data_IF_959266294743
#
_entry.id   IF_959266294743
#
_cell.length_a   1.000
_cell.length_b   1.000
_cell.length_c   1.000
_cell.angle_alpha   90.00
_cell.angle_beta   90.00
_cell.angle_gamma   90.00
#
_symmetry.space_group_name_H-M   'P 1'
#
loop_
_entity.id
_entity.type
_entity.pdbx_description
1 polymer ?
#
# COMPACT_ATOMS: atom_id res chain seq x y z
N UNK A 1 55.10 -26.68 -45.22
CA UNK A 1 53.65 -27.04 -43.56
C UNK A 1 54.24 -26.05 -42.83
N UNK A 2 54.61 -24.80 -42.83
CA UNK A 2 54.96 -23.64 -41.63
C UNK A 2 54.52 -22.14 -41.90
N UNK A 3 53.21 -21.68 -42.47
CA UNK A 3 52.68 -21.03 -42.78
C UNK A 3 51.35 -20.24 -41.76
N UNK A 4 50.94 -21.63 -41.20
CA UNK A 4 49.76 -21.42 -40.59
C UNK A 4 49.40 -21.50 -39.17
N UNK A 5 50.72 -21.49 -38.54
CA UNK A 5 51.25 -21.60 -36.78
C UNK A 5 51.25 -20.25 -36.19
N UNK A 6 51.59 -19.22 -36.99
CA UNK A 6 52.11 -17.68 -36.59
C UNK A 6 50.82 -16.97 -36.42
N UNK A 7 49.59 -17.45 -37.14
CA UNK A 7 48.31 -16.89 -37.13
C UNK A 7 47.36 -17.24 -36.11
N UNK A 8 47.60 -18.47 -35.70
CA UNK A 8 46.80 -18.95 -34.26
C UNK A 8 47.52 -18.24 -33.02
N UNK A 9 48.91 -17.98 -33.03
CA UNK A 9 49.71 -17.53 -31.87
C UNK A 9 49.29 -16.44 -31.75
N UNK A 10 48.88 -15.00 -32.38
CA UNK A 10 48.30 -13.73 -31.98
C UNK A 10 47.02 -14.09 -32.01
N UNK A 11 46.07 -14.22 -32.78
CA UNK A 11 45.05 -14.42 -32.22
C UNK A 11 44.39 -14.74 -30.79
N UNK A 12 45.35 -15.72 -30.33
CA UNK A 12 44.81 -16.50 -28.70
C UNK A 12 45.72 -15.38 -28.09
N UNK A 13 46.63 -14.62 -28.74
CA UNK A 13 46.73 -13.51 -27.14
C UNK A 13 46.15 -12.31 -27.14
N UNK A 14 45.06 -12.14 -28.30
CA UNK A 14 44.14 -10.97 -27.89
C UNK A 14 43.52 -11.39 -27.37
N UNK A 15 42.66 -12.75 -26.97
CA UNK A 15 41.13 -13.19 -26.84
C UNK A 15 41.77 -13.08 -24.82
N UNK A 16 42.96 -13.25 -24.76
CA UNK A 16 43.20 -13.36 -23.22
C UNK A 16 43.41 -12.17 -22.41
N UNK A 17 43.69 -10.93 -22.75
CA UNK A 17 43.78 -9.74 -22.45
C UNK A 17 42.36 -9.13 -22.31
N UNK A 18 41.08 -9.69 -22.74
CA UNK A 18 39.61 -9.22 -22.93
C UNK A 18 38.79 -9.70 -21.64
N UNK A 19 39.66 -11.32 -21.38
CA UNK A 19 38.66 -12.04 -20.12
C UNK A 19 39.30 -11.39 -18.60
N UNK A 20 39.99 -10.18 -18.58
CA UNK A 20 40.32 -9.84 -17.53
C UNK A 20 40.05 -8.41 -16.76
N UNK A 21 39.37 -8.04 -17.31
CA UNK A 21 37.81 -6.94 -17.31
C UNK A 21 36.33 -7.11 -17.01
N UNK A 22 36.08 -8.49 -16.34
CA UNK A 22 35.15 -8.57 -16.18
C UNK A 22 35.13 -8.55 -14.62
N UNK A 23 35.11 -6.88 -14.65
CA UNK A 23 35.07 -6.37 -12.84
C UNK A 23 33.40 -7.22 -13.16
N UNK A 24 33.69 -7.98 -11.47
CA UNK A 24 32.50 -8.11 -10.81
C UNK A 24 31.61 -6.96 -10.47
N UNK A 25 30.82 -6.13 -10.94
CA UNK A 25 30.14 -4.94 -10.07
C UNK A 25 29.60 -5.82 -9.35
N UNK A 26 30.00 -6.11 -8.03
CA UNK A 26 28.86 -6.95 -6.71
C UNK A 26 28.12 -5.70 -6.28
N UNK A 27 26.70 -5.93 -7.24
CA UNK A 27 25.51 -5.20 -7.14
C UNK A 27 25.53 -4.64 -5.71
N UNK A 28 26.63 -4.36 -4.46
CA UNK A 28 26.37 -4.23 -3.15
C UNK A 28 24.94 -3.14 -3.61
N UNK A 29 23.93 -3.39 -3.24
CA UNK A 29 22.69 -2.42 -2.84
C UNK A 29 23.09 -0.97 -2.36
N UNK A 30 22.84 -0.69 -2.51
CA UNK A 30 23.75 0.74 -2.64
C UNK A 30 22.42 1.12 -1.33
N UNK A 31 23.68 1.77 -0.11
CA UNK A 31 22.82 2.18 1.08
C UNK A 31 23.07 3.70 1.60
N UNK A 32 22.15 4.09 1.85
CA UNK A 32 22.05 5.58 2.23
C UNK A 32 21.45 6.15 3.90
N UNK A 33 22.26 6.27 4.53
CA UNK A 33 21.91 6.10 6.45
C UNK A 33 20.93 7.53 6.34
N UNK A 34 19.68 7.54 7.49
CA UNK A 34 19.33 8.55 8.03
C UNK A 34 19.47 8.88 9.12
N UNK A 35 19.66 9.97 10.22
CA UNK A 35 19.55 10.58 11.24
C UNK A 35 18.92 11.64 11.54
N UNK A 36 17.92 11.85 12.79
CA UNK A 36 17.69 12.54 13.48
C UNK A 36 18.27 13.35 13.35
N UNK A 37 19.56 13.61 13.49
CA UNK A 37 20.96 14.79 13.58
C UNK A 37 21.65 14.59 12.92
N UNK A 38 21.47 14.22 11.66
CA UNK A 38 21.70 14.27 10.57
C UNK A 38 22.24 15.28 9.54
N UNK A 39 22.97 15.20 8.46
CA UNK A 39 22.85 16.48 7.54
C UNK A 39 23.10 16.36 6.09
N UNK A 40 21.93 16.81 5.35
CA UNK A 40 21.50 16.80 3.91
C UNK A 40 22.96 16.62 3.15
N UNK A 41 24.08 17.61 3.61
CA UNK A 41 24.99 17.94 3.09
C UNK A 41 25.91 16.92 3.21
N UNK A 42 25.92 16.14 3.97
CA UNK A 42 26.73 15.04 4.19
C UNK A 42 26.90 13.89 2.89
N UNK A 43 27.72 13.01 3.06
CA UNK A 43 27.98 11.69 2.18
C UNK A 43 26.97 10.35 2.84
N UNK A 44 26.08 10.97 2.36
CA UNK A 44 25.17 10.00 3.46
C UNK A 44 25.29 8.87 3.39
N UNK A 45 25.79 7.92 2.27
CA UNK A 45 26.23 6.74 1.97
C UNK A 45 27.38 6.09 3.26
N UNK A 46 27.77 7.31 3.84
CA UNK A 46 28.52 7.02 5.39
C UNK A 46 27.56 6.85 6.62
N UNK A 47 27.89 6.10 7.23
CA UNK A 47 27.07 5.76 8.12
C UNK A 47 27.24 6.82 9.44
N UNK A 48 28.77 7.53 9.66
CA UNK A 48 28.92 8.33 10.33
C UNK A 48 28.85 9.96 10.28
N UNK A 49 27.86 10.21 8.70
CA UNK A 49 27.85 11.35 8.60
C UNK A 49 26.00 11.33 7.50
N UNK A 50 24.82 10.56 8.24
CA UNK A 50 23.59 10.38 7.86
C UNK A 50 23.46 11.67 7.44
N UNK A 51 22.18 11.73 6.72
CA UNK A 51 21.35 12.43 6.28
C UNK A 51 20.39 13.09 7.02
N UNK A 52 19.99 14.33 7.52
CA UNK A 52 19.23 14.72 8.12
C UNK A 52 17.59 14.56 7.77
N UNK A 53 16.67 14.92 6.58
CA UNK A 53 15.48 14.38 6.03
C UNK A 53 15.59 13.02 5.50
N UNK A 54 14.19 12.68 5.09
CA UNK A 54 13.63 11.78 4.50
C UNK A 54 13.82 12.05 2.83
N UNK A 55 13.77 13.56 2.64
CA UNK A 55 13.95 13.92 1.17
C UNK A 55 15.54 13.79 0.91
N UNK A 56 15.94 14.33 1.57
CA UNK A 56 17.73 14.57 1.43
C UNK A 56 18.20 12.88 1.42
N UNK A 57 17.79 11.98 1.65
CA UNK A 57 17.99 11.07 1.98
C UNK A 57 17.71 9.99 0.68
N UNK A 58 16.45 10.13 0.25
CA UNK A 58 15.46 9.82 -1.22
C UNK A 58 16.90 10.54 -2.35
N UNK A 59 16.94 12.07 -2.13
CA UNK A 59 17.88 12.53 -3.37
C UNK A 59 19.10 11.92 -3.71
N UNK A 60 20.05 11.43 -2.57
CA UNK A 60 21.27 10.94 -2.53
C UNK A 60 21.23 9.48 -2.47
N UNK A 61 20.01 8.52 -2.18
CA UNK A 61 20.24 7.18 -2.75
C UNK A 61 20.15 6.33 -3.88
N UNK A 62 20.78 5.87 -4.46
CA UNK A 62 20.63 5.36 -6.22
C UNK A 62 18.90 4.65 -6.21
N UNK A 63 18.80 4.39 -7.47
CA UNK A 63 17.70 3.44 -7.53
C UNK A 63 18.26 2.34 -7.20
N UNK A 64 16.59 1.46 -6.78
CA UNK A 64 17.04 0.12 -6.35
C UNK A 64 17.72 -0.20 -4.82
N UNK A 65 18.25 1.43 -4.15
CA UNK A 65 19.23 1.54 -2.82
C UNK A 65 18.36 1.23 -1.71
N UNK A 66 19.03 1.74 -1.31
CA UNK A 66 18.43 1.28 0.43
C UNK A 66 18.60 2.85 1.53
N UNK A 67 17.72 3.32 1.90
CA UNK A 67 17.74 4.08 3.15
C UNK A 67 17.32 3.16 4.58
N UNK A 68 18.56 3.15 5.20
CA UNK A 68 18.42 2.95 6.63
C UNK A 68 18.44 3.90 7.85
N UNK A 69 17.11 3.99 8.40
CA UNK A 69 16.89 4.94 9.40
C UNK A 69 17.80 4.52 10.90
N UNK A 70 18.82 5.40 10.85
CA UNK A 70 19.87 5.03 12.18
C UNK A 70 19.24 5.49 13.36
N UNK A 71 18.54 6.51 13.65
CA UNK A 71 18.10 6.71 14.91
C UNK A 71 16.67 7.66 14.86
N UNK A 72 15.94 7.55 15.97
CA UNK A 72 14.58 8.03 16.08
C UNK A 72 14.31 9.34 16.29
N UNK A 73 13.61 9.98 15.12
CA UNK A 73 13.38 11.77 14.96
C UNK A 73 12.69 11.66 13.84
N UNK A 74 11.83 12.96 13.60
CA UNK A 74 11.35 13.78 12.56
C UNK A 74 11.85 13.48 11.42
N UNK A 75 11.41 13.02 9.88
CA UNK A 75 11.93 13.25 9.05
C UNK A 75 11.65 13.87 7.49
N UNK A 76 10.18 14.58 7.93
CA UNK A 76 9.85 15.63 7.26
C UNK A 76 9.06 15.11 6.40
N UNK A 77 8.47 15.68 5.15
CA UNK A 77 7.59 15.44 3.63
C UNK A 77 8.93 14.66 2.82
N UNK A 78 8.42 13.83 1.97
CA UNK A 78 9.34 13.12 1.36
C UNK A 78 8.47 13.00 -0.05
N UNK A 79 8.97 13.32 -1.31
CA UNK A 79 8.88 12.57 -3.03
C UNK A 79 9.29 11.47 -3.63
N UNK A 80 9.13 10.05 -3.47
CA UNK A 80 9.74 9.22 -3.99
C UNK A 80 9.36 8.88 -5.56
N UNK A 81 10.46 8.95 -6.49
CA UNK A 81 10.45 8.92 -7.65
C UNK A 81 10.99 7.82 -8.54
N UNK A 82 11.30 6.80 -7.68
CA UNK A 82 12.32 6.23 -8.05
C UNK A 82 12.05 4.66 -7.39
N UNK A 83 12.58 3.75 -7.98
CA UNK A 83 12.70 2.17 -6.71
C UNK A 83 13.57 2.25 -6.17
N UNK A 84 13.23 2.35 -4.60
CA UNK A 84 14.03 2.23 -3.58
C UNK A 84 13.35 1.54 -2.42
N UNK A 85 13.88 1.01 -1.08
CA UNK A 85 13.51 1.01 0.15
C UNK A 85 13.69 1.99 1.17
N UNK A 86 12.97 2.15 1.79
CA UNK A 86 13.19 3.03 3.36
C UNK A 86 12.93 2.70 4.05
N UNK A 87 13.79 1.51 5.13
CA UNK A 87 13.68 0.53 6.15
C UNK A 87 14.59 1.34 7.51
N UNK A 88 13.35 1.51 8.65
CA UNK A 88 12.99 1.78 9.69
C UNK A 88 13.27 0.74 10.88
N UNK A 89 14.67 0.23 11.48
CA UNK A 89 14.59 -0.44 11.96
C UNK A 89 14.02 -1.10 13.17
N UNK A 90 13.72 -2.46 13.51
CA UNK A 90 12.52 -2.39 15.11
C UNK A 90 13.35 -1.63 16.15
N UNK A 91 12.99 -1.08 16.93
CA UNK A 91 13.11 0.01 18.14
C UNK A 91 13.54 1.54 17.40
N UNK A 92 13.39 1.83 16.61
CA UNK A 92 14.01 2.93 15.52
C UNK A 92 12.63 3.83 15.62
N UNK A 93 12.03 4.59 16.52
CA UNK A 93 10.59 5.45 15.85
C UNK A 93 11.11 6.36 14.96
N UNK A 94 10.75 6.40 14.17
CA UNK A 94 10.94 6.84 12.41
C UNK A 94 9.99 7.45 12.30
N UNK A 95 9.45 8.97 12.87
CA UNK A 95 8.22 9.98 12.64
C UNK A 95 8.71 10.36 11.44
N UNK A 96 7.01 10.56 11.23
CA UNK A 96 6.42 11.42 9.72
C UNK A 96 6.11 12.01 10.28
N UNK A 97 5.27 13.23 10.43
CA UNK A 97 3.67 13.83 10.60
C UNK A 97 3.37 14.32 9.06
N UNK A 98 4.25 14.27 7.88
CA UNK A 98 4.11 14.78 6.91
C UNK A 98 3.74 13.68 6.07
N UNK A 99 2.91 14.12 5.08
CA UNK A 99 2.54 13.56 3.43
C UNK A 99 3.66 12.84 2.98
N UNK A 100 3.94 11.60 2.72
CA UNK A 100 5.07 11.05 1.75
C UNK A 100 4.12 10.55 0.44
N UNK A 101 4.71 11.12 -0.61
CA UNK A 101 4.17 11.32 -2.03
C UNK A 101 4.83 10.25 -2.64
N UNK A 102 4.55 9.48 -3.35
CA UNK A 102 5.07 8.49 -4.34
C UNK A 102 4.83 8.32 -5.52
N UNK A 103 5.43 8.51 -6.44
CA UNK A 103 5.26 8.80 -7.98
C UNK A 103 6.39 8.32 -8.54
N UNK A 104 6.13 7.12 -8.97
CA UNK A 104 7.09 6.03 -9.61
C UNK A 104 6.49 5.70 -10.69
N UNK A 105 7.63 5.04 -11.77
CA UNK A 105 7.47 4.45 -13.18
C UNK A 105 6.69 3.07 -12.64
N UNK A 106 5.85 2.61 -13.99
CA UNK A 106 5.30 1.40 -14.15
C UNK A 106 5.99 -0.02 -13.31
N UNK A 107 7.42 -0.05 -14.13
CA UNK A 107 8.76 -0.74 -13.82
C UNK A 107 8.82 -0.70 -11.83
N UNK A 108 8.62 0.59 -11.65
CA UNK A 108 9.43 0.94 -10.27
C UNK A 108 8.87 -0.21 -9.04
N UNK A 109 9.36 -0.44 -8.01
CA UNK A 109 9.11 -0.94 -6.40
C UNK A 109 10.05 0.19 -5.70
N UNK A 110 8.32 0.56 -4.60
CA UNK A 110 9.47 1.17 -3.01
C UNK A 110 8.47 0.58 -1.99
N UNK A 111 9.37 0.13 -1.52
CA UNK A 111 9.11 -0.64 0.23
C UNK A 111 9.68 0.68 1.06
N UNK A 112 8.35 1.22 2.04
CA UNK A 112 8.17 1.65 2.83
C UNK A 112 8.03 0.44 4.56
N UNK A 113 8.90 1.01 5.29
CA UNK A 113 9.01 -0.44 6.30
C UNK A 113 9.70 0.14 7.82
N UNK A 114 8.73 0.04 8.38
CA UNK A 114 8.69 0.19 9.90
C UNK A 114 8.63 1.80 10.23
N UNK A 115 7.88 2.50 9.49
CA UNK A 115 7.61 4.15 9.57
C UNK A 115 6.41 4.49 10.66
N UNK A 116 6.82 5.17 12.05
CA UNK A 116 5.32 5.49 12.79
C UNK A 116 5.09 6.94 12.26
N UNK A 117 4.07 7.09 11.62
CA UNK A 117 3.13 8.15 10.96
C UNK A 117 2.49 8.69 12.17
N UNK A 118 2.15 10.34 11.93
CA UNK A 118 1.25 10.35 12.98
C UNK A 118 0.92 12.16 12.53
N UNK A 119 -0.37 12.09 11.40
CA UNK A 119 -0.70 13.33 10.80
C UNK A 119 -1.75 14.54 11.62
N UNK A 120 -1.97 14.10 12.76
CA UNK A 120 -2.78 14.87 13.68
C UNK A 120 -1.84 16.09 14.39
N UNK A 121 -0.38 15.99 13.98
CA UNK A 121 0.59 17.13 14.42
C UNK A 121 0.40 18.36 13.88
N UNK A 122 0.17 18.09 12.03
CA UNK A 122 -0.08 18.94 11.19
C UNK A 122 -1.37 19.08 10.18
N UNK A 123 -2.08 18.62 10.27
CA UNK A 123 -3.26 18.20 9.85
C UNK A 123 -3.35 17.78 8.00
N UNK A 124 -1.99 17.01 7.54
CA UNK A 124 -1.87 16.16 6.50
C UNK A 124 -3.35 15.28 6.10
N UNK A 125 -3.64 15.80 4.87
CA UNK A 125 -4.62 15.12 4.50
C UNK A 125 -4.35 13.65 4.33
N UNK A 126 -3.32 13.04 4.10
CA UNK A 126 -2.48 11.61 3.97
C UNK A 126 -1.28 11.30 4.37
N UNK A 127 -1.39 10.26 4.84
CA UNK A 127 0.30 9.58 5.18
C UNK A 127 1.28 9.25 4.29
N UNK A 128 0.28 8.62 3.00
CA UNK A 128 1.42 7.92 2.18
C UNK A 128 0.14 8.18 0.35
N UNK A 129 0.89 9.39 -0.55
CA UNK A 129 -0.15 9.54 -1.39
C UNK A 129 0.59 9.18 -2.72
N UNK A 130 -0.08 8.04 -3.30
CA UNK A 130 0.63 6.73 -4.01
C UNK A 130 -0.07 7.42 -5.63
N UNK A 131 0.29 8.23 -6.13
CA UNK A 131 -0.20 9.01 -7.30
C UNK A 131 -0.32 8.27 -8.47
N UNK A 132 0.91 8.14 -8.89
CA UNK A 132 1.53 6.99 -10.19
C UNK A 132 2.16 6.13 -9.79
N UNK A 133 2.32 5.00 -10.24
CA UNK A 133 3.11 3.93 -10.33
C UNK A 133 2.76 2.51 -10.96
N UNK A 134 4.20 1.55 -10.59
CA UNK A 134 4.46 0.21 -10.36
C UNK A 134 3.95 -0.33 -9.02
N UNK A 135 5.06 -0.62 -8.18
CA UNK A 135 4.81 -1.21 -7.05
C UNK A 135 5.07 -0.29 -5.38
N UNK A 136 3.58 -0.38 -4.89
CA UNK A 136 4.12 0.19 -3.89
C UNK A 136 4.03 -0.79 -2.50
N UNK A 137 5.05 -1.48 -1.52
CA UNK A 137 4.91 -2.08 -0.79
C UNK A 137 5.00 -1.37 0.33
N UNK A 138 4.12 -1.23 1.50
CA UNK A 138 3.76 -0.62 3.14
C UNK A 138 4.06 -2.00 3.73
N UNK A 139 4.83 -1.96 4.61
CA UNK A 139 5.03 -3.41 5.75
C UNK A 139 5.35 -2.85 7.10
N UNK A 140 4.63 -3.42 7.81
CA UNK A 140 5.60 -3.40 9.75
C UNK A 140 4.84 -1.66 10.05
N UNK A 141 4.33 -0.90 9.16
CA UNK A 141 4.20 0.60 9.65
C UNK A 141 2.50 0.77 10.53
N UNK A 142 2.93 1.81 11.06
CA UNK A 142 2.16 2.64 11.97
C UNK A 142 1.58 3.86 11.52
N UNK A 143 0.21 4.50 10.53
CA UNK A 143 -0.42 5.22 10.13
C UNK A 143 -1.45 5.91 10.71
N UNK A 144 -1.48 6.81 11.47
CA UNK A 144 -2.25 7.25 12.68
C UNK A 144 -2.56 9.00 12.33
N UNK A 145 -3.64 9.50 12.25
CA UNK A 145 -4.20 10.72 12.98
C UNK A 145 -4.26 11.76 11.33
N UNK A 146 -3.98 10.91 10.15
CA UNK A 146 -4.10 11.58 9.04
C UNK A 146 -5.68 12.29 8.76
N UNK A 147 -5.93 13.68 8.62
CA UNK A 147 -7.33 14.39 8.31
C UNK A 147 -7.92 13.67 7.07
N UNK A 148 -7.78 13.02 6.30
CA UNK A 148 -8.27 12.22 4.99
C UNK A 148 -8.20 10.78 5.27
N UNK A 149 -7.04 10.20 4.43
CA UNK A 149 -6.58 9.08 4.55
C UNK A 149 -4.87 8.78 4.87
N UNK A 150 -5.17 7.33 5.37
CA UNK A 150 -4.02 6.69 6.20
C UNK A 150 -2.86 6.42 4.66
N UNK A 151 -3.48 5.54 3.76
CA UNK A 151 -2.93 5.51 2.54
C UNK A 151 -3.80 5.69 1.52
N UNK A 152 -3.43 7.05 0.38
CA UNK A 152 -4.59 6.84 -0.64
C UNK A 152 -3.95 6.43 -1.81
N UNK A 153 -4.64 5.95 -2.52
CA UNK A 153 -3.89 5.11 -3.84
C UNK A 153 -4.62 5.87 -4.87
N UNK A 154 -4.40 6.88 -5.46
CA UNK A 154 -5.45 8.13 -5.99
C UNK A 154 -5.84 7.96 -7.90
N UNK A 155 -6.42 8.35 -7.92
CA UNK A 155 -7.16 8.20 -9.27
C UNK A 155 -5.78 8.58 -10.26
N UNK A 156 -5.65 7.96 -11.33
CA UNK A 156 -5.23 8.28 -12.84
C UNK A 156 -5.97 8.88 -13.59
N UNK A 157 -5.55 9.95 -14.46
CA UNK A 157 -6.37 10.85 -15.42
C UNK A 157 -6.25 10.13 -17.07
N UNK A 158 -5.81 9.24 -17.03
CA UNK A 158 -5.82 8.14 -18.24
C UNK A 158 -5.14 7.12 -18.39
N UNK A 159 -5.82 6.46 -19.50
CA UNK A 159 -5.67 4.82 -19.00
C UNK A 159 -4.29 3.99 -19.00
N UNK A 160 -4.19 3.21 -18.69
CA UNK A 160 -2.92 1.65 -18.86
C UNK A 160 -1.91 2.09 -17.81
N UNK A 161 -1.57 2.44 -16.43
CA UNK A 161 -0.78 2.22 -15.63
C UNK A 161 -1.24 1.16 -14.55
N UNK A 162 -0.80 -0.21 -14.54
CA UNK A 162 -1.35 -0.86 -13.28
C UNK A 162 -0.49 -0.87 -12.37
N UNK A 163 -0.91 -0.08 -11.16
CA UNK A 163 -0.14 0.34 -9.45
C UNK A 163 -0.36 -1.41 -9.28
N UNK A 164 0.05 -1.54 -8.24
CA UNK A 164 -0.06 -2.73 -7.20
C UNK A 164 0.13 -2.18 -5.85
N UNK A 165 -0.82 -1.75 -4.82
CA UNK A 165 -0.81 -1.66 -3.55
C UNK A 165 -0.10 -2.73 -2.34
N UNK A 166 0.54 -2.94 -1.90
CA UNK A 166 0.87 -3.85 -0.63
C UNK A 166 0.78 -3.58 0.45
N UNK A 167 -0.08 -3.97 1.36
CA UNK A 167 0.02 -3.43 2.91
C UNK A 167 -0.24 -4.69 3.83
N UNK A 168 0.99 -4.89 4.27
CA UNK A 168 1.43 -6.04 5.19
C UNK A 168 1.73 -5.37 6.70
N UNK A 169 0.82 -6.41 7.64
CA UNK A 169 1.38 -5.85 8.78
C UNK A 169 1.12 -4.86 9.64
N UNK A 170 0.20 -3.61 8.93
CA UNK A 170 0.05 -2.06 9.61
C UNK A 170 -0.75 -1.92 10.39
N UNK A 171 -0.55 -0.66 11.30
CA UNK A 171 -1.96 -0.23 11.82
C UNK A 171 -2.14 0.74 11.53
N UNK A 172 -3.35 1.47 10.84
CA UNK A 172 -3.80 2.20 10.18
C UNK A 172 -5.12 3.09 10.77
N UNK A 173 -5.00 4.20 11.73
CA UNK A 173 -5.99 4.33 12.52
C UNK A 173 -6.23 6.13 13.07
N UNK A 174 -7.61 5.84 13.67
CA UNK A 174 -7.86 7.88 13.76
C UNK A 174 -8.07 8.23 12.43
N UNK A 175 -8.03 7.75 11.26
CA UNK A 175 -8.10 8.44 10.07
C UNK A 175 -9.14 9.84 10.47
N UNK A 176 -9.37 10.79 9.84
CA UNK A 176 -10.61 11.56 9.69
C UNK A 176 -11.39 11.20 8.52
N UNK A 177 -11.04 10.07 7.62
CA UNK A 177 -11.89 9.42 6.54
C UNK A 177 -11.59 8.14 6.79
N UNK A 178 -10.83 7.54 5.73
CA UNK A 178 -10.48 6.04 5.60
C UNK A 178 -8.98 5.34 5.94
N UNK A 179 -8.75 4.43 6.08
CA UNK A 179 -7.49 3.97 6.36
C UNK A 179 -6.62 3.53 5.42
N UNK A 180 -7.19 2.93 4.13
CA UNK A 180 -7.26 2.71 2.92
C UNK A 180 -8.06 3.72 1.89
N UNK A 181 -7.72 4.68 1.24
CA UNK A 181 -8.75 5.04 0.72
C UNK A 181 -7.76 4.71 -0.87
N UNK A 182 -8.44 3.21 -1.91
CA UNK A 182 -8.19 2.73 -3.37
C UNK A 182 -8.72 4.02 -4.52
N UNK A 183 -8.75 4.66 -4.82
CA UNK A 183 -9.52 5.66 -5.91
C UNK A 183 -8.85 5.49 -7.28
N UNK A 184 -8.38 4.39 -7.34
CA UNK A 184 -7.35 4.33 -8.74
C UNK A 184 -8.44 3.17 -9.77
N UNK A 185 -8.51 4.16 -11.13
CA UNK A 185 -9.04 3.64 -12.26
C UNK A 185 -8.67 1.91 -12.62
N UNK A 186 -7.39 1.42 -12.15
CA UNK A 186 -7.22 0.11 -13.07
C UNK A 186 -5.93 -0.32 -11.83
N UNK A 187 -6.28 -0.93 -10.73
CA UNK A 187 -5.13 -1.69 -10.21
C UNK A 187 -5.82 -3.06 -9.26
N UNK A 188 -4.66 -3.32 -8.52
CA UNK A 188 -4.54 -4.85 -7.48
C UNK A 188 -3.99 -3.60 -5.84
N UNK A 189 -4.75 -4.38 -5.31
CA UNK A 189 -4.93 -4.37 -3.94
C UNK A 189 -4.78 -4.96 -3.12
N UNK A 190 -3.52 -5.22 -2.25
CA UNK A 190 -3.36 -6.31 -1.13
C UNK A 190 -2.84 -6.02 0.20
N UNK A 191 -4.25 -6.44 1.19
CA UNK A 191 -4.14 -6.17 2.27
C UNK A 191 -3.89 -7.44 3.08
N UNK A 192 -2.71 -7.73 3.87
CA UNK A 192 -2.91 -8.96 4.93
C UNK A 192 -2.34 -8.52 6.42
N UNK A 193 -2.82 -9.30 7.21
CA UNK A 193 -2.19 -9.23 8.66
C UNK A 193 -2.57 -7.59 9.45
N UNK A 194 -3.27 -6.96 8.75
CA UNK A 194 -3.60 -5.52 8.88
C UNK A 194 -4.24 -5.14 10.16
N UNK A 195 -4.54 -4.12 10.70
CA UNK A 195 -5.55 -3.28 11.67
C UNK A 195 -5.92 -2.13 11.10
N UNK A 196 -7.03 -1.82 10.88
CA UNK A 196 -7.92 -0.27 10.25
C UNK A 196 -9.16 -0.11 11.98
N UNK A 197 -8.62 1.29 12.66
CA UNK A 197 -9.09 1.10 13.66
C UNK A 197 -9.66 2.37 13.82
N UNK A 198 -10.66 2.53 14.15
CA UNK A 198 -11.16 3.75 14.19
C UNK A 198 -11.29 5.23 13.36
N UNK A 199 -10.96 4.73 12.57
CA UNK A 199 -11.03 6.21 11.16
C UNK A 199 -12.09 6.16 10.66
N UNK A 200 -12.84 7.44 10.70
CA UNK A 200 -13.62 8.32 10.78
C UNK A 200 -15.03 7.91 9.95
N UNK A 201 -14.75 7.44 8.89
CA UNK A 201 -15.43 6.78 7.60
C UNK A 201 -15.32 5.01 7.51
N UNK A 202 -13.90 4.91 6.93
CA UNK A 202 -14.25 3.74 6.68
C UNK A 202 -12.96 3.02 7.18
N UNK A 203 -12.52 1.39 7.30
CA UNK A 203 -11.54 0.85 7.42
C UNK A 203 -10.41 0.85 6.09
N UNK A 204 -11.35 -0.06 5.27
CA UNK A 204 -10.85 0.19 3.72
C UNK A 204 -11.67 0.78 2.51
N UNK A 205 -11.98 1.65 1.95
CA UNK A 205 -12.41 2.45 1.15
C UNK A 205 -11.92 1.59 -0.57
N UNK A 206 -13.07 1.24 -1.28
CA UNK A 206 -12.52 0.82 -2.73
C UNK A 206 -13.03 1.24 -3.77
N UNK A 207 -13.08 2.48 -4.42
CA UNK A 207 -13.66 2.51 -5.51
C UNK A 207 -12.80 1.72 -7.45
N UNK A 208 -14.01 1.76 -8.42
CA UNK A 208 -13.66 1.43 -9.38
C UNK A 208 -12.60 -0.07 -9.23
N UNK A 209 -12.26 -0.46 -10.58
CA UNK A 209 -11.09 -1.89 -11.02
C UNK A 209 -10.08 -2.23 -9.74
N UNK A 210 -9.81 -1.98 -8.91
CA UNK A 210 -9.35 -2.64 -7.76
C UNK A 210 -9.83 -3.79 -7.62
N UNK A 211 -8.96 -4.61 -7.97
CA UNK A 211 -9.16 -6.26 -7.88
C UNK A 211 -8.43 -5.85 -6.07
N UNK A 212 -9.21 -6.60 -5.30
CA UNK A 212 -8.85 -5.84 -3.63
C UNK A 212 -8.55 -7.15 -2.74
N UNK A 213 -8.34 -7.71 -2.43
CA UNK A 213 -7.89 -8.90 -1.23
C UNK A 213 -7.59 -8.28 0.11
N UNK A 214 -8.28 -8.47 0.96
CA UNK A 214 -8.41 -8.57 2.39
C UNK A 214 -8.33 -9.46 3.14
N UNK A 215 -7.07 -9.63 3.55
CA UNK A 215 -7.00 -11.25 4.47
C UNK A 215 -6.35 -11.06 5.69
N UNK A 216 -6.85 -11.60 6.60
CA UNK A 216 -6.52 -11.89 8.44
C UNK A 216 -5.83 -10.31 8.79
N UNK A 217 -7.23 -9.50 8.68
CA UNK A 217 -6.89 -7.94 8.87
C UNK A 217 -8.45 -8.05 9.73
N UNK A 218 -8.25 -7.00 10.76
CA UNK A 218 -9.32 -6.53 11.79
C UNK A 218 -9.52 -4.92 11.08
N UNK A 219 -10.85 -4.78 11.15
CA UNK A 219 -11.47 -3.43 10.52
C UNK A 219 -12.60 -3.50 11.53
N UNK A 220 -12.64 -2.01 12.25
CA UNK A 220 -13.37 -2.12 13.62
C UNK A 220 -13.53 -0.67 13.77
N UNK A 221 -14.08 0.26 14.47
CA UNK A 221 -14.75 0.98 14.66
C UNK A 221 -15.35 2.13 14.18
N UNK A 222 -14.79 1.98 12.96
CA UNK A 222 -14.84 2.87 12.47
C UNK A 222 -16.73 3.23 11.59
N UNK A 223 -17.18 3.94 10.91
CA UNK A 223 -18.37 4.31 9.86
C UNK A 223 -18.75 2.50 8.85
N UNK A 224 -17.84 2.48 8.46
CA UNK A 224 -17.64 1.17 7.53
C UNK A 224 -16.13 0.39 7.45
N UNK A 225 -16.68 -0.90 8.16
CA UNK A 225 -15.73 -1.38 8.38
C UNK A 225 -14.57 -1.68 6.62
N UNK A 226 -15.43 -2.38 5.70
CA UNK A 226 -15.12 -2.10 4.24
C UNK A 226 -16.35 -1.73 3.54
N UNK A 227 -15.90 -1.04 2.57
CA UNK A 227 -16.97 -0.06 1.61
C UNK A 227 -16.66 -0.01 -0.02
N UNK A 228 -17.36 -0.71 -0.83
CA UNK A 228 -17.10 -0.78 -2.06
C UNK A 228 -17.55 -0.10 -2.53
N UNK A 229 -17.45 1.01 -3.54
CA UNK A 229 -18.43 2.24 -4.29
C UNK A 229 -18.34 1.99 -6.34
N UNK A 230 -19.57 1.47 -6.30
CA UNK A 230 -19.48 2.41 -8.13
C UNK A 230 -19.56 3.36 -8.31
N UNK A 231 -18.60 4.12 -9.28
CA UNK A 231 -18.87 5.22 -9.77
C UNK A 231 -18.97 5.51 -11.52
N UNK A 232 -18.77 6.30 -11.54
CA UNK A 232 -19.70 6.75 -13.38
C UNK A 232 -18.45 5.94 -14.62
N UNK A 233 -17.04 5.14 -14.15
CA UNK A 233 -16.07 4.44 -15.16
C UNK A 233 -17.03 3.25 -15.57
N UNK A 234 -16.71 2.80 -16.76
CA UNK A 234 -17.34 1.62 -17.55
C UNK A 234 -17.29 -0.05 -16.62
N UNK A 235 -16.57 0.40 -15.27
CA UNK A 235 -15.67 -0.91 -14.64
C UNK A 235 -15.69 -0.35 -13.29
N UNK A 236 -15.88 -1.35 -12.19
CA UNK A 236 -16.08 -1.49 -11.08
C UNK A 236 -15.50 -2.68 -10.28
N UNK A 237 -15.68 -2.31 -8.59
CA UNK A 237 -14.37 -3.00 -7.64
C UNK A 237 -14.95 -4.42 -7.69
N UNK A 238 -13.69 -5.22 -7.41
CA UNK A 238 -13.81 -6.63 -7.09
C UNK A 238 -13.06 -6.94 -5.76
N UNK A 239 -13.56 -7.16 -4.55
CA UNK A 239 -12.87 -7.30 -3.28
C UNK A 239 -13.86 -8.31 -3.14
N UNK A 240 -12.21 -9.09 -2.20
CA UNK A 240 -12.34 -10.41 -1.78
C UNK A 240 -11.67 -10.22 -0.27
N UNK A 241 -12.59 -10.45 0.65
CA UNK A 241 -12.74 -10.37 1.99
C UNK A 241 -12.63 -11.85 2.73
N UNK A 242 -11.42 -12.29 2.98
CA UNK A 242 -10.77 -14.24 3.62
C UNK A 242 -10.09 -13.71 5.21
N UNK A 243 -11.19 -14.48 5.63
CA UNK A 243 -10.33 -14.52 7.49
C UNK A 243 -10.01 -13.15 8.06
N UNK A 244 -11.26 -12.42 7.74
CA UNK A 244 -11.11 -10.86 8.74
C UNK A 244 -12.17 -11.12 9.83
N UNK A 245 -11.75 -9.64 11.07
CA UNK A 245 -12.70 -9.53 12.05
C UNK A 245 -13.35 -8.07 11.85
N UNK A 246 -14.60 -7.81 10.98
CA UNK A 246 -15.23 -6.67 10.67
C UNK A 246 -16.12 -6.63 12.02
N UNK A 247 -16.23 -5.68 12.83
CA UNK A 247 -16.38 -5.56 13.92
C UNK A 247 -16.66 -3.74 14.92
N UNK A 248 -17.93 -3.80 15.37
CA UNK A 248 -17.97 -2.39 16.43
C UNK A 248 -18.07 -0.96 15.03
N UNK A 249 -17.90 -1.60 13.78
CA UNK A 249 -18.63 -0.58 13.06
C UNK A 249 -20.00 -0.03 12.82
N UNK A 250 -20.22 1.16 13.52
CA UNK A 250 -21.22 1.67 14.64
C UNK A 250 -21.33 3.17 14.54
N UNK A 251 -20.71 3.96 13.69
CA UNK A 251 -20.56 5.17 14.03
C UNK A 251 -21.43 6.12 13.74
N UNK A 252 -22.72 5.87 12.55
CA UNK A 252 -23.84 6.34 12.29
C UNK A 252 -25.12 5.16 12.22
N UNK A 253 -26.08 5.65 11.75
CA UNK A 253 -27.16 4.76 11.50
C UNK A 253 -27.28 3.86 10.34
N UNK A 254 -26.31 4.33 9.61
CA UNK A 254 -25.90 3.59 7.75
C UNK A 254 -25.09 2.39 8.09
N UNK A 255 -23.98 3.12 9.50
CA UNK A 255 -23.11 2.69 9.59
C UNK A 255 -23.31 0.80 9.25
N UNK A 256 -21.89 0.30 8.49
CA UNK A 256 -22.08 -1.21 8.31
C UNK A 256 -20.47 -2.04 8.24
N UNK A 257 -20.60 -3.03 8.65
CA UNK A 257 -19.14 -4.09 8.51
C UNK A 257 -19.14 -3.95 7.10
N UNK A 258 -19.60 -4.58 6.21
CA UNK A 258 -19.76 -4.43 4.87
C UNK A 258 -20.36 -3.79 3.92
N UNK A 259 -20.15 -2.75 2.99
CA UNK A 259 -21.43 -2.30 2.46
C UNK A 259 -20.74 -2.25 1.17
N UNK A 260 -21.24 -2.57 0.11
CA UNK A 260 -21.26 -2.31 -1.60
C UNK A 260 -22.48 -1.28 -2.02
N UNK A 261 -21.89 -0.14 -2.69
CA UNK A 261 -22.84 0.51 -3.48
C UNK A 261 -23.03 1.26 -4.48
N UNK A 262 -23.96 1.60 -5.22
CA UNK A 262 -23.63 1.52 -6.56
C UNK A 262 -25.06 3.25 -6.54
N UNK A 263 -23.73 4.18 -6.35
CA UNK A 263 -24.77 5.42 -6.15
C UNK A 263 -25.25 5.84 -7.77
N UNK A 264 -24.69 5.47 -9.25
CA UNK A 264 -25.02 5.52 -10.22
C UNK A 264 -25.59 4.96 -11.02
N UNK A 265 -27.35 5.09 -11.66
CA UNK A 265 -27.74 4.11 -12.13
C UNK A 265 -26.68 4.12 -13.90
N UNK A 266 -27.55 2.42 -14.19
CA UNK A 266 -26.89 1.99 -15.22
C UNK A 266 -25.51 1.89 -15.87
N UNK A 267 -24.61 1.42 -14.62
CA UNK A 267 -23.45 1.18 -15.04
C UNK A 267 -23.24 0.01 -14.02
N UNK A 268 -21.97 -0.84 -14.03
CA UNK A 268 -21.77 -2.10 -13.65
C UNK A 268 -21.42 -2.81 -12.70
N UNK A 269 -21.24 -3.86 -12.29
CA UNK A 269 -21.64 -4.72 -11.01
C UNK A 269 -20.91 -4.57 -9.89
N UNK A 270 -21.04 -3.70 -8.70
CA UNK A 270 -20.12 -3.70 -7.27
C UNK A 270 -20.30 -4.92 -7.16
N UNK A 271 -19.19 -5.79 -6.73
CA UNK A 271 -18.82 -6.93 -6.25
C UNK A 271 -17.95 -7.07 -5.16
N UNK A 272 -18.51 -7.82 -3.99
CA UNK A 272 -17.85 -7.81 -2.95
C UNK A 272 -17.79 -9.45 -2.58
N UNK A 273 -16.69 -10.35 -1.75
CA UNK A 273 -17.05 -11.93 -1.75
C UNK A 273 -16.59 -11.84 -0.56
N UNK A 274 -17.08 -12.37 0.22
CA UNK A 274 -16.59 -13.15 1.28
C UNK A 274 -16.28 -14.78 2.06
N UNK A 275 -14.99 -14.93 2.15
CA UNK A 275 -15.47 -16.28 2.94
C UNK A 275 -14.58 -16.46 4.33
N UNK A 276 -15.00 -17.31 5.42
CA UNK A 276 -13.92 -17.53 6.56
C UNK A 276 -14.12 -16.15 7.60
N UNK A 277 -15.11 -15.05 7.42
CA UNK A 277 -14.66 -14.05 7.94
C UNK A 277 -15.98 -14.12 9.50
N UNK A 278 -15.91 -12.97 10.26
CA UNK A 278 -16.75 -12.59 11.29
C UNK A 278 -16.96 -11.21 11.52
N UNK A 279 -18.28 -11.09 11.09
CA UNK A 279 -18.78 -9.88 11.04
C UNK A 279 -20.00 -9.65 11.85
N UNK A 280 -19.39 -9.26 13.19
CA UNK A 280 -20.29 -8.36 14.33
C UNK A 280 -20.61 -7.64 14.98
N UNK A 281 -21.34 -7.40 15.66
CA UNK A 281 -21.22 -6.08 16.58
C UNK A 281 -21.34 -4.82 15.83
N UNK A 282 -21.98 -4.93 14.31
CA UNK A 282 -21.87 -3.69 14.40
C UNK A 282 -23.00 -3.17 13.64
N UNK A 283 -23.69 -2.28 13.16
CA UNK A 283 -24.85 -1.58 12.83
C UNK A 283 -25.33 -2.28 12.03
N UNK A 284 -25.07 -2.24 10.78
CA UNK A 284 -25.39 -2.81 9.67
C UNK A 284 -24.45 -4.21 9.43
N UNK A 285 -24.64 -5.56 9.47
CA UNK A 285 -23.62 -6.50 9.25
C UNK A 285 -23.41 -6.59 7.67
N UNK A 286 -23.91 -6.36 6.85
CA UNK A 286 -23.47 -6.76 5.51
C UNK A 286 -24.97 -5.42 4.93
N UNK A 287 -24.48 -4.73 3.99
CA UNK A 287 -25.54 -3.98 3.16
C UNK A 287 -25.20 -3.60 1.82
N UNK A 288 -26.21 -3.74 1.19
CA UNK A 288 -26.01 -3.59 -0.35
C UNK A 288 -27.36 -1.89 -0.32
N UNK A 289 -26.42 -1.03 -1.13
CA UNK A 289 -27.56 0.03 -1.68
C UNK A 289 -27.57 0.49 -3.40
N UNK A 290 -28.60 0.20 -4.09
CA UNK A 290 -28.68 0.55 -5.19
C UNK A 290 -28.68 -0.98 -6.46
N UNK A 291 -28.94 -0.64 -7.82
CA UNK A 291 -29.34 -1.86 -8.51
C UNK A 291 -27.96 -1.68 -8.98
N UNK A 292 -27.54 -3.21 -8.94
CA UNK A 292 -26.05 -3.45 -9.48
C UNK A 292 -25.14 -3.59 -8.04
N UNK A 293 -25.40 -3.41 -7.19
CA UNK A 293 -24.20 -3.66 -5.88
C UNK A 293 -24.42 -5.41 -5.36
N UNK A 294 -23.42 -5.97 -5.20
CA UNK A 294 -23.68 -7.07 -4.80
C UNK A 294 -22.94 -7.79 -3.40
N UNK A 295 -22.95 -7.89 -2.45
CA UNK A 295 -22.40 -8.95 -1.30
C UNK A 295 -22.62 -10.90 -1.29
N UNK A 296 -21.51 -10.52 -2.44
CA UNK A 296 -21.70 -12.79 -2.38
C UNK A 296 -20.97 -13.31 -1.01
N UNK A 297 -21.33 -14.57 -0.57
CA UNK A 297 -20.78 -15.07 0.98
C UNK A 297 -20.60 -16.53 -0.01
N UNK A 298 -19.00 -17.13 0.52
CA UNK A 298 -18.57 -18.55 0.02
C UNK A 298 -19.52 -19.78 0.82
N UNK A 299 -20.22 -19.41 2.19
CA UNK A 299 -21.30 -19.99 3.11
C UNK A 299 -20.64 -20.45 4.47
N UNK A 300 -19.44 -19.65 4.51
CA UNK A 300 -18.74 -20.11 5.78
C UNK A 300 -18.35 -18.97 6.48
N UNK A 301 -19.27 -17.67 6.53
CA UNK A 301 -19.02 -16.30 7.06
C UNK A 301 -19.26 -16.73 8.23
N UNK A 302 -19.36 -15.97 9.83
CA UNK A 302 -20.11 -15.69 10.43
C UNK A 302 -21.00 -14.18 11.18
N UNK A 303 -22.02 -14.02 10.46
CA UNK A 303 -22.48 -13.07 10.66
C UNK A 303 -23.97 -13.28 11.19
N UNK A 304 -23.47 -12.41 12.71
CA UNK A 304 -23.99 -12.65 13.92
C UNK A 304 -24.06 -11.22 14.59
N UNK A 305 -24.80 -11.08 15.75
CA UNK A 305 -25.15 -9.97 17.21
C UNK A 305 -24.46 -8.41 15.93
N UNK A 306 -25.10 -8.66 14.84
CA UNK A 306 -25.10 -7.17 14.77
C UNK A 306 -26.48 -6.21 14.88
N UNK A 307 -26.60 -4.81 15.07
CA UNK A 307 -27.95 -4.50 15.10
C UNK A 307 -29.10 -5.02 14.11
N UNK A 308 -28.85 -5.08 12.98
CA UNK A 308 -29.64 -5.59 12.12
C UNK A 308 -28.47 -6.59 11.02
N UNK A 309 -28.32 -7.80 11.16
CA UNK A 309 -27.14 -8.82 10.34
C UNK A 309 -27.06 -8.23 9.06
N UNK A 310 -28.24 -7.96 8.21
CA UNK A 310 -28.48 -8.42 6.75
C UNK A 310 -28.51 -9.23 6.13
N UNK A 311 -28.46 -9.40 4.49
CA UNK A 311 -28.56 -11.03 3.55
C UNK A 311 -26.98 -10.60 2.59
N UNK A 312 -26.60 -11.49 2.48
CA UNK A 312 -25.73 -11.65 1.51
C UNK A 312 -26.53 -11.71 -0.13
N UNK A 313 -25.89 -11.45 -0.80
CA UNK A 313 -26.82 -11.11 -2.27
C UNK A 313 -26.74 -12.46 -3.15
N UNK A 314 -25.95 -13.32 -2.66
CA UNK A 314 -25.67 -14.94 -3.19
C UNK A 314 -25.04 -15.90 -2.13
N UNK A 315 -24.91 -17.56 -1.96
CA UNK A 315 -24.09 -18.24 -1.88
C UNK A 315 -23.35 -18.33 -3.20
N UNK A 316 -21.97 -18.77 -3.05
CA UNK A 316 -20.75 -19.61 -3.88
C UNK A 316 -21.03 -20.65 -3.30
N UNK A 317 -21.20 -22.00 -4.65
CA UNK A 317 -20.63 -23.07 -4.14
C UNK A 317 -19.22 -23.34 -4.20
N UNK A 318 -18.86 -24.24 -2.79
CA UNK A 318 -17.65 -24.33 -2.86
C UNK A 318 -17.59 -25.80 -3.49
N UNK A 319 -16.32 -25.98 -4.54
CA UNK A 319 -16.49 -26.99 -5.14
C UNK A 319 -14.70 -27.99 -4.23
#
# INVERSE_FOLDING_TARGET
MSANRNAVLHGARLAVVILFFAVQASAQIARVFLSGTGDDANDCSNAATPCRSLQGAITQCPANGEIIVLTSGGFGTANITKSLTINAPTGIVAFNARTITVNIADTDTVVIRGLSMNGAVFGDAYGINFLVGGQLIVENSKIDGFSYAGIRDAPMPSQSKAKRLMVNNCELRNGGRSGILADAAVNSMVVTDSRFINNAYAGVEVFSTTYSVIKNSVLAGSQFGVIANGITYSVVPFVMIDRCVIAHNTGTVDAAGIRAQNPYVGFGTVRVRVTNSSIYGNNLGVSTTATGAAIDSYGNNRLSNNTTDGSFTSTIPQD
#
